data_IF_522529298799
#
_entry.id   IF_522529298799
#
_cell.length_a   1.000
_cell.length_b   1.000
_cell.length_c   1.000
_cell.angle_alpha   90.00
_cell.angle_beta   90.00
_cell.angle_gamma   90.00
#
_symmetry.space_group_name_H-M   'P 1'
#
loop_
_entity.id
_entity.type
_entity.pdbx_description
1 polymer ?
#
# COMPACT_ATOMS: atom_id res chain seq x y z
N UNK A 1 4.89 -26.77 -11.53
CA UNK A 1 6.83 -26.74 -11.36
C UNK A 1 7.22 -26.69 -10.28
N UNK A 2 7.90 -27.28 -9.26
CA UNK A 2 8.47 -27.03 -7.57
C UNK A 2 9.04 -26.35 -7.71
N UNK A 3 9.74 -25.48 -7.63
CA UNK A 3 10.67 -24.50 -7.22
C UNK A 3 10.82 -24.41 -5.36
N UNK A 4 12.62 -25.40 -5.00
CA UNK A 4 12.98 -25.74 -3.88
C UNK A 4 13.54 -23.81 -3.50
N UNK A 5 13.52 -22.76 -3.89
CA UNK A 5 13.79 -21.40 -4.06
C UNK A 5 13.42 -20.65 -2.91
N UNK A 6 11.61 -20.85 -3.75
CA UNK A 6 10.50 -20.16 -3.14
C UNK A 6 10.30 -21.15 -1.50
N UNK A 7 10.75 -22.14 -1.41
CA UNK A 7 10.25 -23.12 -0.61
C UNK A 7 11.33 -22.63 0.57
N UNK A 8 12.76 -22.33 0.51
CA UNK A 8 13.52 -21.82 1.57
C UNK A 8 13.24 -20.63 2.10
N UNK A 9 12.95 -19.32 1.27
CA UNK A 9 12.43 -17.96 1.40
C UNK A 9 11.19 -18.28 2.65
N UNK A 10 10.75 -19.51 2.77
CA UNK A 10 8.57 -19.31 2.74
C UNK A 10 9.31 -20.09 4.17
N UNK A 11 9.83 -20.92 4.28
CA UNK A 11 10.26 -21.06 5.31
C UNK A 11 11.15 -20.32 6.66
N UNK A 12 12.13 -19.74 5.76
CA UNK A 12 13.43 -18.59 6.51
C UNK A 12 12.16 -17.46 6.97
N UNK A 13 10.87 -16.81 5.84
CA UNK A 13 10.35 -16.04 6.64
C UNK A 13 9.74 -16.58 7.67
N UNK A 14 8.80 -17.65 7.68
CA UNK A 14 8.19 -17.91 9.05
C UNK A 14 8.75 -18.42 10.37
N UNK A 15 10.24 -18.73 10.47
CA UNK A 15 10.92 -19.29 11.02
C UNK A 15 11.16 -17.45 12.25
N UNK A 16 11.44 -16.51 10.79
CA UNK A 16 11.70 -15.07 11.66
C UNK A 16 10.50 -14.58 11.96
N UNK A 17 9.74 -14.67 11.44
CA UNK A 17 8.52 -13.88 12.07
C UNK A 17 8.44 -14.15 13.40
N UNK A 18 8.36 -16.17 13.47
CA UNK A 18 7.61 -16.70 14.67
C UNK A 18 8.81 -15.83 16.08
N UNK A 19 9.74 -16.02 15.76
CA UNK A 19 11.27 -15.48 16.18
C UNK A 19 10.93 -14.59 16.69
N UNK A 20 10.88 -13.42 16.27
CA UNK A 20 10.37 -12.40 16.47
C UNK A 20 9.04 -11.62 17.04
N UNK A 21 8.11 -12.79 17.11
CA UNK A 21 7.52 -12.26 18.65
C UNK A 21 7.29 -13.31 19.71
N UNK A 22 8.73 -13.44 19.94
CA UNK A 22 8.63 -14.00 21.32
C UNK A 22 8.27 -12.49 22.10
N UNK A 23 7.79 -13.15 23.72
CA UNK A 23 8.31 -12.42 24.46
C UNK A 23 8.85 -11.51 24.96
N UNK A 24 10.34 -12.43 25.15
CA UNK A 24 11.41 -11.84 25.18
C UNK A 24 12.24 -10.87 23.91
N UNK A 25 11.45 -10.96 22.80
CA UNK A 25 12.42 -10.53 21.83
C UNK A 25 12.60 -8.95 21.79
N UNK A 26 14.18 -8.27 21.57
CA UNK A 26 14.25 -7.15 21.88
C UNK A 26 13.45 -6.27 21.16
N UNK A 27 12.85 -5.43 21.84
CA UNK A 27 11.41 -4.62 21.12
C UNK A 27 12.66 -3.44 20.20
N UNK A 28 12.62 -3.16 18.98
CA UNK A 28 13.06 -2.40 18.12
C UNK A 28 11.86 -0.99 18.16
N UNK A 29 11.95 0.12 18.45
CA UNK A 29 11.33 1.11 18.66
C UNK A 29 11.14 1.05 16.82
N UNK A 30 9.44 1.31 16.32
CA UNK A 30 9.39 1.63 15.02
C UNK A 30 10.16 2.69 14.63
N UNK A 31 10.94 3.20 13.36
CA UNK A 31 11.73 4.43 13.11
C UNK A 31 10.56 5.50 12.78
N UNK A 32 10.61 6.27 13.31
CA UNK A 32 9.84 8.07 13.22
C UNK A 32 9.46 7.87 11.57
N UNK A 33 8.02 8.00 11.19
CA UNK A 33 7.23 7.90 9.84
C UNK A 33 8.47 8.82 8.92
N UNK A 34 9.13 8.76 7.91
CA UNK A 34 10.03 9.53 7.22
C UNK A 34 9.20 10.43 7.14
N UNK A 35 9.01 11.84 7.30
CA UNK A 35 8.47 12.28 6.94
C UNK A 35 8.14 13.48 6.01
N UNK A 36 9.73 13.38 4.85
CA UNK A 36 9.62 13.73 3.38
C UNK A 36 8.90 12.36 2.55
N UNK A 37 8.89 11.25 2.75
CA UNK A 37 8.53 10.25 2.15
C UNK A 37 6.65 10.04 2.30
N UNK A 38 6.06 10.71 3.37
CA UNK A 38 4.65 11.14 3.50
C UNK A 38 4.37 12.18 2.50
N UNK A 39 4.84 13.14 2.95
CA UNK A 39 4.81 14.83 1.77
C UNK A 39 4.82 14.14 0.37
N UNK A 40 5.88 13.27 -0.05
CA UNK A 40 5.90 13.09 -1.66
C UNK A 40 4.75 12.29 -1.91
N UNK A 41 4.15 10.86 -0.74
CA UNK A 41 3.32 10.32 -1.10
C UNK A 41 1.50 10.74 -1.47
N UNK A 42 1.40 12.11 -0.59
CA UNK A 42 0.55 12.93 -0.49
C UNK A 42 0.44 14.11 -1.86
N UNK A 43 1.73 14.57 -2.26
CA UNK A 43 2.05 15.08 -3.68
C UNK A 43 1.22 14.38 -4.70
N UNK A 44 1.97 12.94 -4.74
CA UNK A 44 1.97 12.24 -5.67
C UNK A 44 0.22 11.64 -6.08
N UNK A 45 -0.15 11.49 -4.88
CA UNK A 45 -1.48 10.80 -4.58
C UNK A 45 -2.69 12.08 -4.99
N UNK A 46 -2.39 13.15 -4.80
CA UNK A 46 -3.15 14.70 -5.45
C UNK A 46 -3.18 14.94 -6.38
N UNK A 47 -1.88 14.94 -7.18
CA UNK A 47 -1.42 14.70 -8.62
C UNK A 47 -2.41 13.57 -9.19
N UNK A 48 -2.38 12.67 -9.20
CA UNK A 48 -3.05 11.64 -9.48
C UNK A 48 -4.63 11.71 -9.47
N UNK A 49 -4.85 12.27 -8.43
CA UNK A 49 -6.48 12.39 -8.46
C UNK A 49 -6.38 13.62 -9.27
N UNK A 50 -6.39 14.57 -9.41
CA UNK A 50 -6.04 15.50 -10.82
C UNK A 50 -5.96 15.32 -11.66
N UNK A 51 -5.28 14.33 -12.38
CA UNK A 51 -5.06 13.57 -13.62
C UNK A 51 -6.41 13.00 -13.90
N UNK A 52 -7.27 12.24 -13.00
CA UNK A 52 -8.29 11.21 -12.99
C UNK A 52 -9.54 12.20 -13.25
N UNK A 53 -9.65 13.29 -12.51
CA UNK A 53 -10.53 14.28 -12.77
C UNK A 53 -10.19 14.87 -13.99
N UNK A 54 -9.21 14.69 -14.74
CA UNK A 54 -9.29 15.71 -16.13
C UNK A 54 -9.58 14.17 -16.96
N UNK A 55 -9.09 13.30 -16.83
CA UNK A 55 -9.35 12.40 -17.95
C UNK A 55 -10.53 11.88 -18.00
N UNK A 56 -11.65 11.78 -16.79
CA UNK A 56 -13.39 11.29 -16.34
C UNK A 56 -13.29 11.88 -17.84
N UNK A 57 -14.66 11.83 -18.37
CA UNK A 57 -15.56 12.52 -19.53
C UNK A 57 -16.33 12.62 -18.14
N UNK A 58 -17.02 13.97 -17.93
CA UNK A 58 -18.33 14.12 -17.36
C UNK A 58 -19.32 13.53 -18.05
N UNK A 59 -20.14 12.84 -16.96
CA UNK A 59 -21.67 12.00 -17.55
C UNK A 59 -22.70 13.05 -17.90
N UNK A 60 -22.77 12.85 -19.35
CA UNK A 60 -23.69 14.42 -19.57
C UNK A 60 -25.14 13.78 -18.78
N UNK A 61 -25.82 15.39 -18.92
CA UNK A 61 -26.79 15.50 -17.77
C UNK A 61 -27.76 14.35 -18.27
N UNK A 62 -28.70 13.72 -17.71
CA UNK A 62 -29.72 12.32 -18.16
C UNK A 62 -31.15 13.18 -18.21
N UNK A 63 -31.74 13.00 -19.44
CA UNK A 63 -32.67 13.90 -19.75
C UNK A 63 -33.34 13.71 -18.38
N UNK A 64 -34.65 14.65 -17.95
CA UNK A 64 -35.51 14.64 -16.91
C UNK A 64 -36.31 14.03 -17.62
N UNK A 65 -37.15 12.98 -16.94
CA UNK A 65 -38.39 12.71 -17.57
C UNK A 65 -39.77 13.83 -17.22
N UNK A 66 -40.10 14.35 -18.30
CA UNK A 66 -41.39 15.35 -18.64
C UNK A 66 -42.36 14.45 -16.75
N UNK A 67 -42.97 15.39 -16.39
CA UNK A 67 -44.02 14.89 -15.64
C UNK A 67 -45.33 14.19 -16.20
#
# INVERSE_FOLDING_TARGET
MFDPAAMIMADRTTKQNVLSARPDAPIRPDPPPARRRAALRHWTGSALRRLADRIEPHPAPRPCPAP
#
